data_IF_999300182509
#
_entry.id   IF_999300182509
#
_cell.length_a   1.000
_cell.length_b   1.000
_cell.length_c   1.000
_cell.angle_alpha   90.00
_cell.angle_beta   90.00
_cell.angle_gamma   90.00
#
_symmetry.space_group_name_H-M   'P 1'
#
loop_
_entity.id
_entity.type
_entity.pdbx_description
1 polymer ?
#
# COMPACT_ATOMS: atom_id res chain seq x y z
N UNK A 1 59.39 24.39 -55.29
CA UNK A 1 60.03 24.24 -54.47
C UNK A 1 59.92 24.63 -53.42
N UNK A 2 59.39 23.94 -51.99
CA UNK A 2 59.41 24.57 -50.83
C UNK A 2 58.63 23.56 -50.28
N UNK A 3 58.51 22.15 -49.65
CA UNK A 3 58.99 22.06 -48.44
C UNK A 3 57.77 21.59 -47.90
N UNK A 4 57.69 20.19 -47.45
CA UNK A 4 56.73 19.77 -46.50
C UNK A 4 57.27 19.78 -44.80
N UNK A 5 56.08 20.14 -44.54
CA UNK A 5 56.51 19.92 -42.66
C UNK A 5 55.65 19.32 -42.31
N UNK A 6 55.93 18.25 -42.05
CA UNK A 6 54.79 17.55 -40.87
C UNK A 6 54.84 17.98 -39.61
N UNK A 7 53.54 18.64 -39.14
CA UNK A 7 53.64 18.90 -37.63
C UNK A 7 53.17 17.88 -36.16
N UNK A 8 53.32 16.63 -36.04
CA UNK A 8 52.96 16.06 -34.92
C UNK A 8 52.73 17.21 -33.75
N UNK A 9 51.70 17.32 -32.96
CA UNK A 9 51.22 18.00 -31.84
C UNK A 9 50.61 17.02 -31.54
N UNK A 10 51.16 16.60 -29.95
CA UNK A 10 50.63 15.56 -29.14
C UNK A 10 49.03 15.78 -28.63
N UNK A 11 48.49 14.88 -28.77
CA UNK A 11 47.17 14.61 -28.44
C UNK A 11 47.08 14.29 -26.66
N UNK A 12 47.08 15.33 -26.00
CA UNK A 12 46.88 15.68 -24.18
C UNK A 12 45.99 15.14 -24.17
N UNK A 13 45.32 13.47 -24.01
CA UNK A 13 44.38 13.36 -23.27
C UNK A 13 44.63 13.48 -21.36
N UNK A 14 44.14 14.37 -21.71
CA UNK A 14 43.37 14.80 -19.93
C UNK A 14 42.41 14.19 -19.21
N UNK A 15 42.58 12.68 -19.29
CA UNK A 15 42.24 12.34 -18.42
C UNK A 15 41.29 12.70 -17.22
N UNK A 16 40.60 13.25 -17.33
CA UNK A 16 39.24 13.56 -16.34
C UNK A 16 38.93 12.28 -15.80
N UNK A 17 39.38 11.59 -15.52
CA UNK A 17 38.32 10.45 -14.41
C UNK A 17 38.46 11.05 -13.13
N UNK A 18 37.85 12.02 -12.35
CA UNK A 18 36.89 12.20 -11.49
C UNK A 18 35.53 12.07 -11.79
N UNK A 19 34.78 10.32 -12.16
CA UNK A 19 33.37 10.28 -12.41
C UNK A 19 33.05 10.58 -11.20
N UNK A 20 32.80 11.87 -10.48
CA UNK A 20 31.09 12.12 -8.99
C UNK A 20 30.72 10.86 -9.90
N UNK A 21 30.48 9.81 -8.49
CA UNK A 21 29.77 8.91 -8.95
C UNK A 21 28.30 9.20 -8.51
N UNK A 22 27.49 9.57 -9.16
CA UNK A 22 26.47 10.44 -8.34
C UNK A 22 25.57 9.82 -7.07
N UNK A 23 25.97 8.54 -6.81
CA UNK A 23 25.42 7.80 -5.96
C UNK A 23 25.16 8.61 -4.96
N UNK A 24 23.84 8.92 -4.40
CA UNK A 24 23.53 9.18 -3.03
C UNK A 24 24.22 9.00 -2.20
N UNK A 25 23.68 9.89 -1.08
CA UNK A 25 24.37 9.67 0.45
C UNK A 25 24.08 8.45 0.87
N UNK A 26 24.70 7.70 2.01
CA UNK A 26 23.52 6.28 2.35
C UNK A 26 22.31 6.84 2.41
N UNK A 27 21.94 7.54 3.44
CA UNK A 27 20.84 8.22 3.71
C UNK A 27 19.77 8.02 1.93
N UNK A 28 19.70 8.14 1.24
CA UNK A 28 19.65 8.13 -0.49
C UNK A 28 19.52 6.88 -1.32
N UNK A 29 20.24 5.92 -0.42
CA UNK A 29 20.28 4.58 -0.63
C UNK A 29 18.40 4.30 -0.78
N UNK A 30 17.72 3.16 -1.81
CA UNK A 30 16.88 2.61 -2.20
C UNK A 30 16.47 2.03 -0.62
N UNK A 31 17.15 1.47 0.15
CA UNK A 31 17.07 0.20 1.12
C UNK A 31 16.91 1.24 2.19
N UNK A 32 17.24 1.99 2.79
CA UNK A 32 17.48 2.96 3.77
C UNK A 32 16.11 4.06 3.47
N UNK A 33 15.91 4.02 2.45
CA UNK A 33 14.65 5.05 1.49
C UNK A 33 13.62 4.16 2.19
N UNK A 34 13.22 2.64 1.55
CA UNK A 34 12.43 2.16 2.07
C UNK A 34 12.12 2.28 3.37
N UNK A 35 13.05 1.77 4.46
CA UNK A 35 13.26 1.22 5.82
C UNK A 35 12.35 2.56 6.53
N UNK A 36 12.58 4.08 6.07
CA UNK A 36 12.31 5.56 6.52
C UNK A 36 11.14 5.50 6.37
N UNK A 37 10.64 5.26 4.75
CA UNK A 37 8.98 5.16 4.34
C UNK A 37 8.58 4.28 5.19
N UNK A 38 8.82 3.22 5.46
CA UNK A 38 7.66 2.39 6.10
C UNK A 38 8.04 3.16 8.06
N UNK A 39 8.89 3.39 8.34
CA UNK A 39 8.46 4.12 9.65
C UNK A 39 7.88 5.29 9.59
N UNK A 40 8.20 6.32 8.60
CA UNK A 40 7.15 7.00 8.23
C UNK A 40 5.51 6.82 8.50
N UNK A 41 5.25 5.88 7.62
CA UNK A 41 3.94 5.48 7.84
C UNK A 41 3.61 5.17 8.91
N UNK A 42 4.47 3.92 9.38
CA UNK A 42 3.82 3.61 11.04
C UNK A 42 3.76 4.94 12.15
N UNK A 43 4.37 6.32 11.80
CA UNK A 43 3.98 6.61 12.73
C UNK A 43 2.90 8.07 12.24
N UNK A 44 2.11 7.02 11.21
CA UNK A 44 1.21 8.10 10.33
C UNK A 44 1.63 9.29 9.36
N UNK A 45 2.79 9.59 9.77
CA UNK A 45 3.95 10.77 8.59
C UNK A 45 3.60 10.24 7.18
N UNK A 46 2.15 10.08 6.48
CA UNK A 46 1.64 9.76 5.27
C UNK A 46 2.75 10.44 3.96
N UNK A 47 2.31 11.43 4.21
CA UNK A 47 3.17 12.19 3.01
C UNK A 47 4.82 12.37 2.77
N UNK A 48 5.76 12.27 4.20
CA UNK A 48 6.85 12.05 4.44
C UNK A 48 7.18 10.34 4.03
N UNK A 49 5.97 9.22 4.01
CA UNK A 49 6.58 8.26 3.70
C UNK A 49 6.05 8.06 2.07
N UNK A 50 5.00 8.47 1.37
CA UNK A 50 5.31 8.52 0.23
C UNK A 50 6.63 9.28 -0.76
N UNK A 51 7.25 10.47 0.49
CA UNK A 51 8.18 11.00 -0.47
C UNK A 51 9.53 9.94 -0.42
N UNK A 52 9.63 9.42 0.42
CA UNK A 52 10.50 7.98 0.40
C UNK A 52 9.92 6.97 -0.60
N UNK A 53 9.23 6.78 -0.66
CA UNK A 53 8.82 5.69 -1.76
C UNK A 53 8.64 6.18 -2.90
N UNK A 54 8.34 7.18 -3.37
CA UNK A 54 8.24 7.85 -4.73
C UNK A 54 10.13 7.68 -5.11
N UNK A 55 10.61 8.46 -4.04
CA UNK A 55 12.30 8.39 -4.74
C UNK A 55 12.80 7.05 -4.49
N UNK A 56 12.00 5.95 -4.12
CA UNK A 56 12.95 4.71 -4.23
C UNK A 56 11.71 4.48 -5.70
N UNK A 57 11.22 4.35 -6.15
CA UNK A 57 10.79 4.09 -7.56
C UNK A 57 11.47 4.93 -8.39
N UNK A 58 11.49 6.23 -8.49
CA UNK A 58 12.80 6.95 -9.41
C UNK A 58 13.91 6.31 -9.34
N UNK A 59 14.34 5.84 -8.39
CA UNK A 59 15.86 5.45 -8.10
C UNK A 59 16.29 4.23 -8.97
N UNK A 60 14.83 3.17 -8.55
CA UNK A 60 15.14 1.95 -9.35
C UNK A 60 13.25 1.26 -9.98
N UNK A 61 13.33 2.22 -11.01
CA UNK A 61 11.89 2.18 -11.50
C UNK A 61 11.56 0.48 -11.67
N UNK A 62 12.23 -0.44 -11.88
CA UNK A 62 11.91 -2.13 -11.64
C UNK A 62 11.31 -2.72 -10.42
N UNK A 63 11.11 -1.66 -9.38
CA UNK A 63 10.97 -2.33 -8.29
C UNK A 63 9.43 -1.59 -8.14
N UNK A 64 8.83 -0.89 -8.53
CA UNK A 64 7.39 -0.19 -8.64
C UNK A 64 6.34 -0.90 -8.42
N UNK A 65 6.65 -2.39 -9.29
CA UNK A 65 5.20 -2.99 -9.14
C UNK A 65 5.58 -3.95 -7.95
N UNK A 66 6.50 -4.34 -7.08
CA UNK A 66 6.86 -4.45 -5.92
C UNK A 66 6.15 -3.69 -4.51
N UNK A 67 6.27 -2.43 -4.57
CA UNK A 67 5.86 -1.33 -3.98
C UNK A 67 4.52 -1.17 -3.47
N UNK A 68 3.92 -2.81 -2.93
CA UNK A 68 2.17 -2.48 -2.54
C UNK A 68 2.14 -1.44 -1.75
N UNK A 69 3.18 -1.13 -0.44
CA UNK A 69 3.02 0.02 0.53
C UNK A 69 2.85 1.13 0.02
N UNK A 70 3.24 1.32 -0.93
CA UNK A 70 3.18 2.91 -1.81
C UNK A 70 1.86 2.84 -1.83
N UNK A 71 1.09 1.92 -2.68
CA UNK A 71 -0.10 2.11 -2.90
C UNK A 71 -1.11 2.12 -1.66
N UNK A 72 -0.95 1.58 -0.62
CA UNK A 72 -1.60 2.03 0.42
C UNK A 72 -1.39 3.67 0.89
N UNK A 73 -0.13 3.82 0.84
CA UNK A 73 0.15 5.37 1.63
C UNK A 73 -0.61 6.69 0.37
N UNK A 74 -0.84 6.00 -1.04
CA UNK A 74 -1.63 6.77 -2.16
C UNK A 74 -2.89 6.98 -1.61
N UNK A 75 -3.91 5.97 -1.01
CA UNK A 75 -5.26 5.67 -0.54
C UNK A 75 -4.84 7.28 0.71
N UNK A 76 -4.30 6.90 1.82
CA UNK A 76 -4.27 7.84 2.85
C UNK A 76 -3.75 8.89 2.19
N UNK A 77 -3.27 9.39 1.27
CA UNK A 77 -3.26 10.30 1.23
C UNK A 77 -4.28 11.23 -0.27
N UNK A 78 -5.20 10.34 0.02
CA UNK A 78 -5.99 10.91 -0.89
C UNK A 78 -6.14 10.52 -2.29
N UNK A 79 -4.61 10.25 -2.88
CA UNK A 79 -4.17 10.12 -4.49
C UNK A 79 -4.80 8.60 -4.97
N UNK A 80 -6.24 8.56 -5.02
CA UNK A 80 -6.83 7.27 -5.13
C UNK A 80 -6.58 6.95 -6.59
N UNK A 81 -6.44 8.00 -7.48
CA UNK A 81 -6.00 7.50 -9.17
C UNK A 81 -4.76 6.57 -8.93
N UNK A 82 -3.70 7.50 -8.44
CA UNK A 82 -2.16 6.76 -8.19
C UNK A 82 -2.20 5.42 -7.51
N UNK A 83 -3.49 5.37 -6.42
CA UNK A 83 -3.18 4.28 -5.50
C UNK A 83 -3.94 2.97 -6.70
N UNK A 84 -5.09 3.12 -7.23
CA UNK A 84 -5.42 1.88 -8.39
C UNK A 84 -4.32 1.81 -9.21
N UNK A 85 -3.74 2.78 -9.69
CA UNK A 85 -2.39 2.75 -10.92
C UNK A 85 -1.47 1.36 -10.17
N UNK A 86 -0.94 1.98 -9.24
CA UNK A 86 -0.16 1.15 -8.33
C UNK A 86 -0.28 0.13 -8.03
N UNK A 87 -1.56 -0.71 -7.37
CA UNK A 87 -1.84 -1.89 -7.76
C UNK A 87 -2.53 -3.10 -8.81
N UNK A 88 -2.61 -1.95 -10.11
CA UNK A 88 -2.80 -2.61 -11.01
C UNK A 88 -1.27 -3.21 -11.54
N UNK A 89 -0.28 -2.46 -11.09
CA UNK A 89 1.37 -3.02 -11.52
C UNK A 89 1.46 -3.94 -10.55
N UNK A 90 0.95 -3.63 -9.22
CA UNK A 90 1.16 -4.74 -8.33
C UNK A 90 0.52 -6.10 -8.80
N UNK A 91 -0.76 -6.34 -9.01
CA UNK A 91 -1.14 -7.31 -9.98
C UNK A 91 -0.52 -8.45 -10.68
N UNK A 92 1.05 -7.53 -11.56
CA UNK A 92 1.15 -8.40 -12.63
C UNK A 92 2.74 -9.37 -11.81
N UNK A 93 3.15 -9.17 -10.86
CA UNK A 93 4.15 -9.87 -9.90
C UNK A 93 3.55 -10.75 -8.63
N UNK A 94 2.25 -10.19 -8.02
CA UNK A 94 1.40 -10.88 -7.23
C UNK A 94 -0.07 -11.14 -7.72
N UNK A 95 -0.56 -11.56 -8.22
CA UNK A 95 -1.80 -11.81 -8.61
C UNK A 95 -3.04 -12.37 -8.05
N UNK A 96 -1.62 -13.26 -6.96
CA UNK A 96 -2.71 -14.37 -5.58
C UNK A 96 -3.49 -13.12 -4.72
N UNK A 97 -3.01 -12.45 -4.64
CA UNK A 97 -3.11 -11.49 -3.11
C UNK A 97 -4.27 -10.74 -3.29
N UNK A 98 -5.25 -11.08 -2.02
CA UNK A 98 -6.79 -10.63 -2.13
C UNK A 98 -6.49 -9.29 -1.35
N UNK A 99 -5.48 -8.87 -0.74
CA UNK A 99 -5.16 -7.85 -0.21
C UNK A 99 -4.82 -6.35 -1.39
N UNK A 100 -4.32 -6.89 -2.35
CA UNK A 100 -4.20 -6.22 -3.81
C UNK A 100 -5.75 -6.00 -4.20
N UNK A 101 -5.98 -6.76 -4.19
CA UNK A 101 -7.35 -6.55 -4.90
C UNK A 101 -8.70 -5.82 -4.30
N UNK A 102 -8.06 -5.74 -3.15
CA UNK A 102 -9.06 -5.32 -2.24
C UNK A 102 -8.56 -3.63 -1.97
N UNK A 103 -7.58 -3.38 -1.99
CA UNK A 103 -7.05 -1.85 -1.59
C UNK A 103 -7.22 -1.30 -3.28
N UNK A 104 -6.91 -2.03 -4.98
CA UNK A 104 -7.36 -2.08 -5.86
C UNK A 104 -8.86 -1.00 -5.56
N UNK A 105 -9.77 -2.08 -5.25
CA UNK A 105 -10.62 -1.74 -5.37
C UNK A 105 -11.16 -0.26 -4.56
N UNK A 106 -11.03 -0.12 -3.00
CA UNK A 106 -11.29 0.50 -2.30
C UNK A 106 -10.84 2.38 -2.97
N UNK A 107 -9.57 2.02 -3.36
CA UNK A 107 -8.98 3.51 -4.32
C UNK A 107 -9.97 3.65 -5.74
N UNK A 108 -10.23 2.43 -6.46
CA UNK A 108 -11.41 2.57 -7.55
C UNK A 108 -12.75 3.12 -6.86
N UNK A 109 -12.92 3.14 -6.02
CA UNK A 109 -14.87 3.47 -5.03
C UNK A 109 -13.93 5.01 -5.10
N UNK A 110 -13.56 5.34 -4.22
CA UNK A 110 -13.24 6.83 -3.64
C UNK A 110 -12.48 7.54 -4.92
N UNK A 111 -11.82 6.91 -6.09
CA UNK A 111 -11.35 7.60 -7.40
C UNK A 111 -12.54 8.41 -7.96
N UNK A 112 -12.70 9.60 -8.83
CA UNK A 112 -13.16 10.53 -9.19
C UNK A 112 -14.22 9.46 -10.40
N UNK A 113 -15.09 9.60 -10.34
CA UNK A 113 -16.30 8.69 -10.97
C UNK A 113 -16.33 7.09 -10.60
N UNK A 114 -15.92 7.16 -9.74
CA UNK A 114 -15.57 5.59 -9.11
C UNK A 114 -17.26 5.58 -8.45
N UNK A 115 -17.61 4.06 -7.96
CA UNK A 115 -18.50 3.84 -7.68
C UNK A 115 -18.32 1.52 -7.15
N UNK A 116 -18.92 1.27 -6.34
CA UNK A 116 -19.14 -0.10 -5.83
C UNK A 116 -19.00 -1.21 -7.22
N UNK A 117 -20.03 -0.88 -8.03
CA UNK A 117 -20.83 -1.33 -9.19
C UNK A 117 -19.44 -1.73 -10.01
N UNK A 118 -18.79 -0.63 -10.42
CA UNK A 118 -17.63 -0.35 -11.48
C UNK A 118 -16.70 -1.14 -10.63
N UNK A 119 -15.88 -0.88 -9.17
CA UNK A 119 -15.00 -1.24 -8.40
C UNK A 119 -15.28 -2.97 -8.39
N UNK A 120 -16.56 -3.84 -8.42
CA UNK A 120 -16.65 -5.23 -8.45
C UNK A 120 -16.33 -5.55 -10.01
N UNK A 121 -16.90 -4.72 -10.87
CA UNK A 121 -16.95 -5.09 -12.13
C UNK A 121 -15.01 -5.66 -12.38
N UNK A 122 -14.64 -4.80 -12.30
CA UNK A 122 -13.19 -4.55 -12.79
C UNK A 122 -12.03 -5.65 -11.44
N UNK A 123 -12.84 -5.90 -10.41
CA UNK A 123 -11.92 -6.97 -9.19
C UNK A 123 -11.57 -7.89 -9.94
N UNK A 124 -10.50 -8.36 -9.61
CA UNK A 124 -9.43 -9.77 -10.24
C UNK A 124 -10.10 -10.55 -9.98
N UNK A 125 -10.42 -12.29 -10.67
CA UNK A 125 -10.73 -13.38 -9.88
C UNK A 125 -10.09 -13.99 -8.65
N UNK A 126 -10.73 -14.46 -7.73
CA UNK A 126 -9.79 -15.11 -6.56
C UNK A 126 -9.05 -16.57 -7.24
N UNK A 127 -7.73 -16.22 -6.37
CA UNK A 127 -6.71 -16.95 -7.28
C UNK A 127 -5.68 -17.69 -6.11
N UNK A 128 -6.38 -18.19 -5.22
CA UNK A 128 -6.34 -19.21 -4.43
C UNK A 128 -5.32 -18.69 -2.89
N UNK A 129 -5.66 -17.80 -2.24
CA UNK A 129 -4.66 -17.04 -1.23
C UNK A 129 -5.21 -17.63 -0.21
N UNK A 130 -4.53 -18.37 1.03
CA UNK A 130 -4.83 -18.99 1.52
C UNK A 130 -4.66 -18.75 3.62
N UNK A 131 -4.90 -17.55 3.59
CA UNK A 131 -5.02 -16.88 4.25
C UNK A 131 -6.39 -16.88 5.02
N UNK A 132 -6.70 -16.99 5.76
CA UNK A 132 -8.36 -16.61 6.39
C UNK A 132 -8.29 -15.20 7.47
N UNK A 133 -9.29 -14.86 6.74
CA UNK A 133 -10.58 -14.81 5.90
C UNK A 133 -10.53 -14.51 4.51
N UNK A 134 -9.47 -14.45 3.88
CA UNK A 134 -9.27 -14.17 2.90
C UNK A 134 -10.01 -14.13 1.78
N UNK A 135 -10.70 -15.28 1.41
CA UNK A 135 -11.45 -16.33 0.70
C UNK A 135 -12.93 -15.61 0.41
N UNK A 136 -13.39 -15.47 1.57
CA UNK A 136 -14.73 -14.85 1.99
C UNK A 136 -14.45 -13.71 2.02
N UNK A 137 -13.63 -12.63 2.71
CA UNK A 137 -13.24 -11.27 2.23
C UNK A 137 -13.28 -10.92 0.63
N UNK A 138 -12.44 -11.78 -0.29
CA UNK A 138 -13.16 -11.56 -1.59
C UNK A 138 -14.22 -11.83 -2.06
N UNK A 139 -14.85 -12.67 -1.76
CA UNK A 139 -16.21 -12.53 -2.12
C UNK A 139 -16.47 -11.78 -1.47
N UNK A 140 -16.83 -11.03 -0.25
CA UNK A 140 -17.67 -10.03 -0.07
C UNK A 140 -17.60 -8.98 -1.05
N UNK A 141 -16.45 -8.59 -1.12
CA UNK A 141 -15.89 -7.54 -2.05
C UNK A 141 -16.61 -7.66 -3.60
N UNK A 142 -16.16 -8.80 -3.96
CA UNK A 142 -17.10 -9.50 -5.30
C UNK A 142 -18.65 -8.92 -5.46
N UNK A 143 -19.30 -9.21 -4.08
CA UNK A 143 -20.78 -9.21 -3.90
C UNK A 143 -21.54 -10.54 -4.27
N UNK A 144 -20.60 -11.48 -3.83
CA UNK A 144 -20.84 -12.66 -3.78
C UNK A 144 -20.95 -13.37 -2.50
N UNK A 145 -20.53 -12.75 -1.54
CA UNK A 145 -20.43 -13.42 -0.14
C UNK A 145 -20.90 -11.99 0.72
N UNK A 146 -20.70 -12.15 2.10
CA UNK A 146 -21.17 -11.31 2.65
C UNK A 146 -20.39 -11.46 4.30
N UNK A 147 -20.88 -10.22 5.24
CA UNK A 147 -19.97 -10.09 6.23
C UNK A 147 -19.86 -10.97 7.68
N UNK A 148 -21.26 -11.67 7.32
CA UNK A 148 -21.01 -12.67 8.65
C UNK A 148 -20.28 -14.11 7.59
N UNK A 149 -20.41 -14.25 6.95
CA UNK A 149 -19.35 -15.50 5.83
C UNK A 149 -17.75 -15.08 6.58
N UNK A 150 -17.56 -13.69 6.59
CA UNK A 150 -16.07 -13.52 6.82
C UNK A 150 -16.09 -14.00 8.52
N UNK A 151 -16.64 -12.84 9.19
CA UNK A 151 -16.85 -13.49 10.59
C UNK A 151 -16.68 -14.97 10.85
N UNK A 152 -17.50 -15.69 10.62
CA UNK A 152 -17.44 -17.21 10.94
C UNK A 152 -16.39 -17.72 10.42
N UNK A 153 -15.75 -17.39 9.04
CA UNK A 153 -14.48 -17.99 8.90
C UNK A 153 -13.30 -17.93 9.67
N UNK A 154 -13.09 -16.56 10.38
CA UNK A 154 -12.27 -16.16 11.01
C UNK A 154 -12.10 -16.84 12.59
N UNK A 155 -13.77 -16.83 13.13
CA UNK A 155 -14.28 -17.42 14.06
C UNK A 155 -13.85 -19.00 14.37
N UNK A 156 -14.60 -19.39 12.99
CA UNK A 156 -14.57 -21.54 13.18
C UNK A 156 -13.08 -21.80 12.90
N UNK A 157 -12.16 -21.34 12.57
CA UNK A 157 -10.72 -21.75 12.10
C UNK A 157 -10.05 -22.35 13.21
N UNK A 158 -9.49 -23.54 12.76
CA UNK A 158 -8.56 -24.45 13.69
C UNK A 158 -7.35 -23.70 14.34
N UNK A 159 -6.85 -22.30 13.90
CA UNK A 159 -6.06 -21.76 14.56
C UNK A 159 -5.91 -21.69 15.88
N UNK A 160 -4.38 -21.97 16.45
CA UNK A 160 -4.13 -21.53 17.87
C UNK A 160 -4.95 -19.64 18.37
N UNK A 161 -4.73 -19.88 19.41
CA UNK A 161 -4.51 -17.91 20.19
C UNK A 161 -4.45 -17.47 18.94
N UNK A 162 -3.12 -17.38 19.07
CA UNK A 162 -2.19 -16.14 18.01
C UNK A 162 -3.14 -16.69 16.60
N UNK A 163 -3.10 -17.54 15.68
CA UNK A 163 -3.46 -17.54 14.45
C UNK A 163 -5.03 -17.07 14.83
N UNK A 164 -5.98 -17.29 15.58
CA UNK A 164 -7.36 -16.58 15.89
C UNK A 164 -7.46 -15.21 16.28
N UNK A 165 -7.13 -14.44 16.67
CA UNK A 165 -6.51 -13.57 17.25
C UNK A 165 -6.47 -12.62 15.92
N UNK A 166 -5.02 -13.08 14.76
CA UNK A 166 -4.59 -13.03 13.45
C UNK A 166 -6.05 -12.42 12.78
N UNK A 167 -6.33 -13.74 12.78
CA UNK A 167 -7.75 -14.22 11.65
C UNK A 167 -8.39 -13.31 11.86
N UNK A 168 -9.18 -12.72 13.33
CA UNK A 168 -9.96 -11.70 13.66
C UNK A 168 -9.57 -10.49 13.31
N UNK A 169 -8.30 -10.32 13.62
CA UNK A 169 -7.51 -9.15 12.94
C UNK A 169 -8.15 -8.44 11.57
N UNK A 170 -7.97 -9.82 10.99
CA UNK A 170 -8.01 -9.78 9.05
C UNK A 170 -9.49 -9.14 9.11
N UNK A 171 -10.33 -9.96 9.24
CA UNK A 171 -11.50 -10.04 9.29
C UNK A 171 -12.30 -8.80 9.56
N UNK A 172 -12.13 -8.26 10.70
CA UNK A 172 -12.34 -7.18 11.43
C UNK A 172 -11.41 -5.58 10.20
N UNK A 173 -10.49 -5.62 9.90
CA UNK A 173 -9.84 -4.82 9.18
C UNK A 173 -10.58 -4.79 8.16
N UNK A 174 -10.72 -5.72 7.05
CA UNK A 174 -11.40 -5.32 6.25
C UNK A 174 -12.92 -5.22 5.82
N UNK A 175 -13.63 -6.13 6.82
CA UNK A 175 -14.95 -5.08 7.20
C UNK A 175 -15.09 -3.94 7.42
N UNK A 176 -14.37 -3.61 7.83
CA UNK A 176 -13.94 -2.01 8.33
C UNK A 176 -13.39 -0.97 7.13
N UNK A 177 -12.84 -1.70 5.75
CA UNK A 177 -12.58 -1.22 4.59
C UNK A 177 -13.81 -1.21 3.44
N UNK A 178 -14.31 -2.48 3.81
CA UNK A 178 -15.44 -2.39 3.02
C UNK A 178 -16.80 -1.64 3.40
N UNK A 179 -17.18 -1.44 4.85
CA UNK A 179 -18.26 -0.18 5.42
C UNK A 179 -17.80 0.95 5.24
N UNK A 180 -16.86 1.35 5.22
CA UNK A 180 -15.92 2.91 4.67
C UNK A 180 -16.25 2.72 3.06
N UNK A 181 -16.43 1.67 1.74
CA UNK A 181 -16.62 2.07 0.78
C UNK A 181 -18.04 2.20 0.05
N UNK A 182 -18.72 1.56 1.55
CA UNK A 182 -20.29 2.11 1.35
C UNK A 182 -20.95 3.32 2.25
N UNK A 183 -19.81 3.79 2.42
CA UNK A 183 -20.31 4.87 3.35
C UNK A 183 -20.71 4.48 4.56
N UNK A 184 -20.50 3.50 5.38
CA UNK A 184 -21.67 3.12 6.83
C UNK A 184 -20.33 3.40 7.44
N UNK A 185 -20.22 4.76 7.65
CA UNK A 185 -19.20 5.49 8.87
C UNK A 185 -19.10 4.58 10.25
N UNK A 186 -20.93 4.21 10.71
CA UNK A 186 -20.63 3.53 12.05
C UNK A 186 -20.12 1.84 12.33
N UNK A 187 -20.31 1.17 10.94
CA UNK A 187 -20.18 -0.03 11.14
C UNK A 187 -18.46 -0.11 10.20
N UNK A 188 -17.84 0.81 10.02
CA UNK A 188 -16.59 1.16 9.25
C UNK A 188 -15.58 0.90 10.94
N UNK A 189 -16.49 2.22 11.48
CA UNK A 189 -15.51 2.97 13.06
C UNK A 189 -15.47 1.82 13.57
N UNK A 190 -17.03 0.56 13.88
CA UNK A 190 -16.70 -0.60 14.54
C UNK A 190 -15.86 -1.50 14.29
N UNK A 191 -15.96 -1.91 13.23
CA UNK A 191 -14.86 -2.74 13.20
C UNK A 191 -13.58 -2.65 12.98
N UNK A 192 -12.88 -1.20 12.22
CA UNK A 192 -11.74 -0.85 12.54
C UNK A 192 -11.19 -0.57 13.76
N UNK A 193 -11.96 -0.35 15.07
CA UNK A 193 -11.79 -0.21 16.32
C UNK A 193 -10.87 -1.86 16.78
N UNK A 194 -12.15 -2.75 16.50
CA UNK A 194 -11.97 -3.81 16.70
C UNK A 194 -10.49 -4.73 16.12
N UNK A 195 -10.06 -4.41 14.88
CA UNK A 195 -8.92 -5.03 14.34
C UNK A 195 -7.84 -4.33 15.20
N UNK A 196 -7.71 -2.70 15.24
CA UNK A 196 -6.90 -1.99 15.94
C UNK A 196 -6.61 -2.48 17.00
N UNK A 197 -7.37 -2.52 18.15
CA UNK A 197 -7.17 -2.87 19.33
C UNK A 197 -8.07 -4.45 20.41
N UNK A 198 -8.84 -4.69 20.15
CA UNK A 198 -9.23 -6.16 20.83
C UNK A 198 -8.47 -7.27 20.18
N UNK A 199 -8.72 -7.13 18.61
CA UNK A 199 -7.34 -8.39 18.31
C UNK A 199 -6.13 -7.51 17.23
N UNK A 200 -5.97 -6.85 18.13
CA UNK A 200 -4.52 -6.21 17.28
C UNK A 200 -3.22 -7.18 17.31
N UNK A 201 -2.42 -7.30 16.04
CA UNK A 201 -1.73 -8.12 15.54
C UNK A 201 -0.08 -7.03 15.00
N UNK A 202 1.21 -7.20 15.93
CA UNK A 202 2.25 -6.51 14.96
C UNK A 202 2.78 -7.18 13.36
N UNK A 203 1.96 -7.45 13.12
CA UNK A 203 1.70 -7.31 11.36
C UNK A 203 1.94 -6.44 10.76
N UNK A 204 2.48 -6.34 10.11
CA UNK A 204 2.33 -4.90 9.24
C UNK A 204 0.59 -4.19 8.38
N UNK A 205 -0.43 -5.14 8.31
CA UNK A 205 -1.87 -5.05 7.94
C UNK A 205 -2.50 -4.82 9.60
N UNK A 206 -2.00 -4.95 10.51
CA UNK A 206 -2.08 -4.91 12.39
C UNK A 206 -1.87 -3.41 12.53
N UNK A 207 -0.44 -2.81 11.58
CA UNK A 207 -0.32 -1.96 11.60
C UNK A 207 -1.20 -0.77 11.03
N UNK A 208 -1.76 -1.20 10.09
CA UNK A 208 -2.40 -0.30 9.07
C UNK A 208 -4.01 -0.22 9.60
N UNK A 209 -3.99 -1.23 10.43
CA UNK A 209 -5.63 -0.94 11.16
C UNK A 209 -5.38 -0.11 12.28
N UNK A 210 -4.42 -0.24 13.00
CA UNK A 210 -3.89 0.88 14.23
C UNK A 210 -3.94 2.74 13.42
N UNK A 211 -3.08 2.35 12.49
CA UNK A 211 -2.96 3.60 11.72
C UNK A 211 -4.53 4.17 11.00
N UNK A 212 -4.85 3.35 10.63
CA UNK A 212 -6.51 4.21 10.08
C UNK A 212 -7.30 4.39 11.07
N UNK A 213 -7.14 3.84 12.10
CA UNK A 213 -8.01 4.17 13.26
C UNK A 213 -7.79 5.18 14.22
N UNK A 214 -6.59 5.27 14.23
CA UNK A 214 -5.85 6.49 15.07
C UNK A 214 -6.45 7.80 13.70
N UNK A 215 -6.44 7.86 12.43
CA UNK A 215 -6.69 8.77 11.58
C UNK A 215 -7.71 9.03 11.49
N UNK A 216 -9.17 8.04 11.76
CA UNK A 216 -10.28 8.53 11.89
C UNK A 216 -11.03 9.29 12.66
N UNK A 217 -10.01 8.62 14.29
CA UNK A 217 -10.35 9.62 15.73
C UNK A 217 -9.58 11.16 15.08
N UNK A 218 -8.56 11.38 14.65
CA UNK A 218 -8.21 12.69 14.16
C UNK A 218 -8.77 13.50 12.92
N UNK A 219 -10.25 12.70 12.13
CA UNK A 219 -11.09 13.34 11.39
C UNK A 219 -11.70 14.51 12.31
N UNK A 220 -12.73 15.47 11.52
CA UNK A 220 -13.17 16.55 11.78
C UNK A 220 -14.13 16.45 12.98
N UNK A 221 -13.74 16.57 14.38
CA UNK A 221 -13.85 16.79 15.14
C UNK A 221 -13.11 17.52 16.50
N UNK A 222 -12.98 19.24 16.05
CA UNK A 222 -13.20 20.27 16.82
C UNK A 222 -13.01 21.75 16.04
N UNK A 223 -14.71 21.56 15.40
CA UNK A 223 -15.24 22.99 15.33
C UNK A 223 -16.63 22.99 16.31
N UNK A 224 -16.86 22.33 16.73
CA UNK A 224 -18.01 21.92 17.76
C UNK A 224 -17.72 22.01 19.62
N UNK A 225 -17.05 22.51 20.00
CA UNK A 225 -17.41 22.81 21.58
C UNK A 225 -16.08 24.04 21.96
N UNK A 226 -17.11 24.91 22.07
CA UNK A 226 -16.41 26.30 23.09
C UNK A 226 -15.60 27.45 21.93
#
# INVERSE_FOLDING_TARGET
MRKILCALAAVTTSLHLHGENPAGTEEESPRILNERGTEHFFAGRISESLKDWDRVVELVPQQAPHHWQRGIALYYAGRFKEGVAQFEIHQTVNGRDVENAVWHFICAVKAEGGSIEKARKSMYPYAGDRRIPLKEVHALFKGTGSAEEVLAAATESKADKVGLRNNLCYAHLYLGLYYEALDDSEKAAHHMRKAATDYQMDHYMGKVAQIHHALLQKGPKAKKAS
#
